data_IF_272027847271
#
_entry.id   IF_272027847271
#
_cell.length_a   1.000
_cell.length_b   1.000
_cell.length_c   1.000
_cell.angle_alpha   90.00
_cell.angle_beta   90.00
_cell.angle_gamma   90.00
#
_symmetry.space_group_name_H-M   'P 1'
#
loop_
_entity.id
_entity.type
_entity.pdbx_description
1 polymer ?
#
# COMPACT_ATOMS: atom_id res chain seq x y z
N UNK A 1 -6.03 -9.44 -4.10
CA UNK A 1 -4.73 -8.88 -4.72
C UNK A 1 -4.32 -7.28 -4.49
N UNK A 2 -3.11 -7.21 -4.71
CA UNK A 2 -2.82 -5.99 -4.97
C UNK A 2 -1.85 -5.74 -6.22
N UNK A 3 -2.18 -4.68 -7.27
CA UNK A 3 -1.61 -4.62 -8.05
C UNK A 3 -1.43 -3.19 -8.65
N UNK A 4 -0.25 -2.61 -9.19
CA UNK A 4 -0.01 -1.38 -9.60
C UNK A 4 -0.11 -1.79 -11.57
N UNK A 5 -1.57 -0.77 -11.70
CA UNK A 5 -1.41 -0.40 -12.99
C UNK A 5 -1.33 0.60 -13.35
N UNK A 6 -0.74 1.54 -12.34
CA UNK A 6 0.05 2.96 -12.95
C UNK A 6 1.63 2.39 -13.86
N UNK A 7 1.19 3.21 -14.92
CA UNK A 7 2.09 2.71 -16.26
C UNK A 7 1.59 2.56 -16.92
N UNK A 8 1.03 1.39 -16.85
CA UNK A 8 0.25 0.89 -18.15
C UNK A 8 -0.89 1.66 -18.82
N UNK A 9 -1.31 1.23 -20.31
CA UNK A 9 -2.36 1.83 -20.93
C UNK A 9 -4.17 1.68 -20.59
N UNK A 10 -4.44 2.66 -20.33
CA UNK A 10 -5.83 2.45 -19.61
C UNK A 10 -6.67 1.32 -20.21
N UNK A 11 -6.73 0.69 -20.98
CA UNK A 11 -6.82 -0.40 -21.88
C UNK A 11 -6.57 -1.52 -21.38
N UNK A 12 -5.09 -1.97 -21.46
CA UNK A 12 -4.62 -3.31 -20.46
C UNK A 12 -4.81 -3.22 -19.07
N UNK A 13 -5.20 -2.14 -18.57
CA UNK A 13 -5.46 -1.84 -17.15
C UNK A 13 -7.01 -2.42 -16.76
N UNK A 14 -7.55 -2.13 -17.51
CA UNK A 14 -9.70 -2.27 -17.73
C UNK A 14 -9.60 -4.19 -17.99
N UNK A 15 -9.10 -4.30 -19.20
CA UNK A 15 -8.35 -5.71 -19.48
C UNK A 15 -8.22 -6.95 -18.34
N UNK A 16 -6.84 -6.41 -17.65
CA UNK A 16 -6.84 -7.08 -15.75
C UNK A 16 -7.77 -7.09 -15.14
N UNK A 17 -8.72 -6.00 -15.10
CA UNK A 17 -9.52 -5.78 -14.12
C UNK A 17 -10.83 -6.65 -14.70
N UNK A 18 -11.24 -6.26 -15.77
CA UNK A 18 -12.27 -7.26 -16.04
C UNK A 18 -12.05 -8.97 -15.89
N UNK A 19 -10.43 -9.31 -15.91
CA UNK A 19 -10.07 -10.79 -15.94
C UNK A 19 -10.49 -10.76 -14.57
N UNK A 20 -10.10 -10.33 -13.36
CA UNK A 20 -9.85 -10.30 -11.94
C UNK A 20 -11.59 -10.52 -11.73
N UNK A 21 -12.72 -9.77 -12.30
CA UNK A 21 -13.94 -9.46 -11.87
C UNK A 21 -14.34 -10.80 -12.55
N UNK A 22 -14.56 -11.00 -13.56
CA UNK A 22 -14.88 -12.61 -13.92
C UNK A 22 -14.03 -13.94 -12.83
N UNK A 23 -13.31 -13.37 -12.21
CA UNK A 23 -12.90 -14.95 -11.86
C UNK A 23 -13.16 -14.49 -10.09
N UNK A 24 -14.27 -13.75 -9.78
CA UNK A 24 -14.86 -13.92 -8.81
C UNK A 24 -13.38 -12.53 -7.83
N UNK A 25 -12.61 -11.69 -7.95
CA UNK A 25 -11.71 -11.44 -7.25
C UNK A 25 -12.19 -9.65 -7.20
N UNK A 26 -11.36 -9.15 -6.05
CA UNK A 26 -11.37 -7.91 -5.90
C UNK A 26 -9.86 -7.20 -5.73
N UNK A 27 -9.50 -5.86 -5.88
CA UNK A 27 -8.35 -5.49 -6.38
C UNK A 27 -8.42 -4.34 -5.15
N UNK A 28 -7.03 -4.39 -4.26
CA UNK A 28 -6.27 -3.27 -3.95
C UNK A 28 -6.08 -2.70 -4.93
N UNK A 29 -6.43 -1.40 -5.56
CA UNK A 29 -5.55 -0.65 -6.93
C UNK A 29 -4.62 0.08 -6.62
N UNK A 30 -3.12 -0.34 -6.57
CA UNK A 30 -2.42 0.67 -6.25
C UNK A 30 -2.17 2.12 -7.47
N UNK A 31 -2.31 2.53 -6.73
CA UNK A 31 -1.85 4.72 -7.11
C UNK A 31 -0.62 4.80 -6.39
N UNK A 32 0.26 4.29 -5.48
CA UNK A 32 1.01 4.73 -4.31
C UNK A 32 2.52 4.76 -5.37
N UNK A 33 2.43 4.49 -6.24
CA UNK A 33 3.58 4.99 -7.19
C UNK A 33 4.07 6.04 -8.07
N UNK A 34 2.63 6.50 -7.94
CA UNK A 34 2.45 7.85 -8.65
C UNK A 34 3.38 8.88 -7.73
N UNK A 35 3.03 8.50 -6.00
CA UNK A 35 3.56 9.71 -5.24
C UNK A 35 4.61 9.35 -4.64
N UNK A 36 6.08 9.37 -5.47
CA UNK A 36 6.97 8.58 -5.07
C UNK A 36 7.82 9.86 -5.17
N UNK A 37 7.45 11.19 -5.35
CA UNK A 37 8.04 12.46 -5.54
C UNK A 37 8.54 12.64 -4.17
N UNK A 38 9.40 13.52 -3.98
CA UNK A 38 9.85 14.03 -2.45
C UNK A 38 8.53 15.32 -2.39
N UNK A 39 7.94 15.38 -1.03
CA UNK A 39 6.88 16.09 -0.78
C UNK A 39 7.23 17.18 -0.46
N UNK A 40 8.72 17.59 -0.60
CA UNK A 40 8.67 19.22 -0.15
C UNK A 40 9.22 19.81 -1.37
N UNK A 41 9.60 18.81 -2.58
CA UNK A 41 9.90 19.18 -3.73
C UNK A 41 8.63 19.58 -4.97
N UNK A 42 9.11 20.20 -6.06
CA UNK A 42 8.45 19.73 -7.25
C UNK A 42 7.54 18.25 -7.24
N UNK A 43 6.53 18.50 -7.62
CA UNK A 43 5.80 17.49 -8.71
C UNK A 43 6.59 17.28 -10.11
N UNK A 44 7.24 16.92 -10.05
CA UNK A 44 7.79 16.38 -11.44
C UNK A 44 7.15 15.16 -12.23
N UNK A 45 7.04 14.29 -11.88
CA UNK A 45 5.70 13.51 -11.84
C UNK A 45 5.78 13.31 -13.42
N UNK A 46 5.61 12.44 -14.26
CA UNK A 46 4.57 12.98 -15.55
C UNK A 46 4.44 11.35 -16.57
N UNK A 47 3.57 11.27 -16.62
CA UNK A 47 3.17 10.07 -17.34
C UNK A 47 2.19 10.42 -18.65
N UNK A 48 2.71 9.66 -20.12
CA UNK A 48 2.00 9.87 -20.74
C UNK A 48 1.68 11.10 -21.06
N UNK A 49 1.99 11.74 -21.05
CA UNK A 49 1.60 13.35 -21.49
C UNK A 49 0.47 14.48 -19.91
N UNK A 50 0.04 13.47 -19.00
CA UNK A 50 -0.05 14.09 -17.88
C UNK A 50 1.39 14.45 -16.74
N UNK A 51 1.27 16.03 -16.75
CA UNK A 51 2.07 16.16 -15.01
C UNK A 51 1.63 16.25 -14.12
N UNK A 52 2.26 15.84 -13.45
CA UNK A 52 1.96 16.03 -11.91
C UNK A 52 1.33 14.64 -11.16
N UNK A 53 1.47 13.93 -10.02
CA UNK A 53 1.05 12.96 -9.46
C UNK A 53 -0.29 13.02 -9.37
N UNK A 54 -1.00 14.09 -8.80
CA UNK A 54 -2.50 14.39 -8.54
C UNK A 54 -3.39 14.15 -9.97
N UNK A 55 -2.89 14.85 -10.87
CA UNK A 55 -3.34 14.41 -12.47
C UNK A 55 -3.51 13.26 -12.62
N UNK A 56 -2.26 12.63 -12.28
CA UNK A 56 -1.92 10.98 -13.04
C UNK A 56 -3.09 10.61 -12.05
N UNK A 57 -3.12 10.59 -10.72
CA UNK A 57 -3.79 9.52 -9.95
C UNK A 57 -5.46 9.93 -10.76
N UNK A 58 -5.67 11.10 -10.45
CA UNK A 58 -7.17 11.71 -11.03
C UNK A 58 -7.89 10.89 -12.32
N UNK A 59 -6.80 10.57 -13.11
CA UNK A 59 -6.85 9.97 -14.02
C UNK A 59 -7.79 8.12 -14.00
N UNK A 60 -6.91 8.03 -12.94
CA UNK A 60 -6.41 6.35 -13.07
C UNK A 60 -8.37 6.40 -12.12
N UNK A 61 -8.65 7.21 -11.02
CA UNK A 61 -9.65 6.93 -10.11
C UNK A 61 -10.58 6.96 -11.03
N UNK A 62 -10.59 8.26 -11.98
CA UNK A 62 -11.74 8.06 -12.72
C UNK A 62 -12.10 7.35 -13.81
N UNK A 63 -11.43 6.38 -14.36
CA UNK A 63 -11.65 5.79 -15.50
C UNK A 63 -11.74 4.55 -14.56
N UNK A 64 -11.67 3.97 -13.00
CA UNK A 64 -11.72 2.78 -12.83
C UNK A 64 -12.51 2.58 -11.47
N UNK A 65 -13.04 3.90 -10.49
CA UNK A 65 -14.07 4.30 -9.44
C UNK A 65 -14.81 3.21 -9.66
N UNK A 66 -15.53 2.82 -11.16
CA UNK A 66 -17.01 1.94 -10.82
C UNK A 66 -16.94 0.74 -11.27
N UNK A 67 -15.53 0.42 -11.51
CA UNK A 67 -15.23 -1.04 -12.01
C UNK A 67 -15.68 -1.97 -10.70
N UNK A 68 -16.02 -3.32 -10.39
CA UNK A 68 -16.61 -4.08 -10.07
C UNK A 68 -15.66 -4.92 -9.24
N UNK A 69 -14.50 -5.45 -9.78
CA UNK A 69 -13.13 -5.39 -9.21
C UNK A 69 -12.78 -4.42 -8.35
N UNK A 70 -12.39 -3.68 -8.19
CA UNK A 70 -11.90 -2.61 -6.89
C UNK A 70 -12.90 -2.51 -5.99
N UNK A 71 -11.60 -2.53 -4.92
CA UNK A 71 -12.48 -3.02 -3.29
C UNK A 71 -11.44 -1.60 -2.66
N UNK A 72 -10.21 -0.82 -2.98
CA UNK A 72 -10.05 0.27 -2.32
C UNK A 72 -8.42 0.69 -2.80
N UNK A 73 -8.20 1.72 -2.66
CA UNK A 73 -7.03 2.77 -3.27
C UNK A 73 -6.23 2.32 -2.58
N UNK A 74 -4.91 1.98 -3.03
CA UNK A 74 -3.77 1.66 -2.43
C UNK A 74 -2.92 2.99 -2.45
N UNK A 75 -2.78 4.17 -1.94
CA UNK A 75 -2.33 5.32 -2.04
C UNK A 75 -0.71 5.33 -1.20
N UNK A 76 -0.50 4.74 -0.18
CA UNK A 76 0.76 5.22 0.51
C UNK A 76 1.21 3.71 0.65
N UNK A 77 2.81 3.31 0.81
CA UNK A 77 3.57 2.76 1.05
C UNK A 77 4.60 3.01 2.27
N UNK A 78 4.83 2.78 3.56
CA UNK A 78 5.96 3.08 4.55
C UNK A 78 6.44 4.84 4.27
N UNK A 79 5.44 5.61 4.15
CA UNK A 79 6.16 6.62 4.14
C UNK A 79 6.08 7.12 5.48
N UNK A 80 7.44 8.46 5.56
CA UNK A 80 7.81 8.48 6.95
C UNK A 80 6.32 10.12 7.56
N UNK A 81 6.39 10.75 8.51
CA UNK A 81 5.65 11.62 9.17
C UNK A 81 5.56 12.76 8.01
N UNK A 82 6.87 13.25 7.60
CA UNK A 82 6.61 14.66 6.83
C UNK A 82 6.29 14.45 5.11
N UNK A 83 5.65 13.53 5.36
CA UNK A 83 4.75 12.72 4.39
C UNK A 83 3.56 13.12 4.25
N UNK A 84 2.66 13.41 6.01
CA UNK A 84 1.36 13.41 5.90
C UNK A 84 0.59 14.04 5.88
N UNK A 85 1.03 15.66 5.57
CA UNK A 85 0.18 16.58 5.25
C UNK A 85 -0.27 16.42 3.55
N UNK A 86 0.75 16.04 3.13
CA UNK A 86 0.41 15.61 1.15
C UNK A 86 -0.50 14.89 1.27
N UNK A 87 0.10 13.54 2.24
CA UNK A 87 -0.97 12.11 1.35
C UNK A 87 -2.09 12.53 1.85
N UNK A 88 -2.60 13.54 3.28
CA UNK A 88 -3.80 13.70 3.68
C UNK A 88 -4.81 14.82 2.73
N UNK A 89 -3.81 15.29 2.23
CA UNK A 89 -4.65 16.45 0.68
C UNK A 89 -4.69 15.23 -0.64
N UNK A 90 -3.73 14.17 -0.75
CA UNK A 90 -4.55 13.30 -1.92
C UNK A 90 -5.15 12.03 -1.56
N UNK A 91 -5.45 11.72 0.09
CA UNK A 91 -6.43 11.00 0.36
C UNK A 91 -7.34 12.00 0.27
N UNK A 92 -8.01 12.76 0.36
CA UNK A 92 -9.07 13.88 0.07
C UNK A 92 -9.25 14.15 -1.55
N UNK A 93 -8.53 13.85 -2.06
CA UNK A 93 -8.31 13.99 -3.17
C UNK A 93 -9.13 12.98 -4.05
N UNK A 94 -8.94 11.67 -3.72
CA UNK A 94 -9.04 10.73 -4.30
C UNK A 94 -10.52 10.49 -3.37
N UNK A 95 -11.07 10.76 -2.03
CA UNK A 95 -12.10 10.09 -1.71
C UNK A 95 -12.94 11.15 -2.51
N UNK A 96 -13.01 12.52 -3.07
CA UNK A 96 -13.96 13.62 -3.40
C UNK A 96 -14.30 13.00 -5.08
N UNK A 97 -13.16 12.29 -5.56
CA UNK A 97 -13.44 11.78 -6.95
C UNK A 97 -13.87 10.03 -6.88
N UNK A 98 -14.05 9.39 -5.57
CA UNK A 98 -14.29 8.24 -5.46
C UNK A 98 -14.93 8.10 -4.16
N UNK A 99 -16.10 8.68 -4.03
CA UNK A 99 -16.52 8.07 -2.47
C UNK A 99 -16.81 6.52 -1.95
N UNK A 100 -17.16 6.07 -2.84
CA UNK A 100 -17.65 5.09 -2.89
C UNK A 100 -16.32 3.37 -2.50
N UNK A 101 -15.41 4.02 -2.60
CA UNK A 101 -14.09 3.17 -2.39
C UNK A 101 -12.99 3.99 -1.61
N UNK A 102 -12.83 3.07 -0.11
CA UNK A 102 -11.99 3.88 0.69
C UNK A 102 -10.56 3.70 0.01
N UNK A 103 -9.54 4.54 0.76
CA UNK A 103 -7.93 4.81 0.57
C UNK A 103 -7.32 3.95 1.77
N UNK A 104 -6.39 2.84 1.59
CA UNK A 104 -6.07 2.08 2.17
C UNK A 104 -4.14 2.49 2.13
N UNK A 105 -3.65 2.80 3.33
CA UNK A 105 -2.25 2.89 3.49
C UNK A 105 -1.31 1.52 4.14
N UNK A 106 -0.37 1.49 4.15
CA UNK A 106 0.40 0.24 4.97
C UNK A 106 1.51 1.08 5.53
N UNK A 107 1.87 0.64 6.86
CA UNK A 107 3.12 1.01 7.88
C UNK A 107 3.27 0.55 8.60
N UNK A 108 4.62 0.13 8.95
CA UNK A 108 5.02 -0.80 10.28
C UNK A 108 5.76 0.32 11.22
N UNK A 109 5.54 1.27 11.37
CA UNK A 109 5.97 2.10 12.48
C UNK A 109 5.00 2.11 13.40
N UNK A 110 5.40 2.29 14.34
CA UNK A 110 4.07 1.91 16.15
C UNK A 110 3.63 3.41 16.40
N UNK A 111 3.80 4.82 15.54
CA UNK A 111 3.28 5.98 15.77
C UNK A 111 2.00 6.44 14.69
N UNK A 112 1.07 4.99 14.71
CA UNK A 112 0.05 4.85 14.13
C UNK A 112 -1.03 6.16 14.37
N UNK A 113 -1.04 6.87 15.06
CA UNK A 113 -1.68 8.19 14.99
C UNK A 113 -1.27 9.31 14.54
N UNK A 114 -0.30 9.18 14.07
CA UNK A 114 0.34 10.43 13.59
C UNK A 114 0.05 10.33 11.84
N UNK A 115 -0.02 8.83 11.37
CA UNK A 115 -0.60 8.88 9.94
C UNK A 115 -2.34 8.32 9.31
N UNK A 116 -2.97 8.70 10.63
CA UNK A 116 -4.66 9.03 10.63
C UNK A 116 -5.16 10.05 9.75
N UNK A 117 -4.65 10.90 9.58
CA UNK A 117 -4.96 11.70 8.74
C UNK A 117 -5.38 11.09 7.18
N UNK A 118 -4.15 10.64 6.99
CA UNK A 118 -3.73 10.26 5.48
C UNK A 118 -4.64 9.01 4.71
N UNK A 119 -5.14 8.25 5.60
CA UNK A 119 -5.69 6.97 5.33
C UNK A 119 -7.22 6.87 5.98
N UNK A 120 -8.05 5.79 5.03
CA UNK A 120 -9.17 5.09 5.47
C UNK A 120 -9.14 3.96 6.53
N UNK A 121 -7.88 3.53 5.78
CA UNK A 121 -7.87 1.86 6.36
C UNK A 121 -6.25 1.76 6.35
N UNK A 122 -6.16 1.29 7.88
CA UNK A 122 -5.17 0.82 8.43
C UNK A 122 -4.42 -0.23 7.78
N UNK A 123 -3.33 -0.68 7.34
CA UNK A 123 -2.64 -1.64 6.94
C UNK A 123 -1.32 -1.47 7.44
N UNK A 124 -1.17 -3.05 8.16
CA UNK A 124 -0.03 -2.95 9.08
C UNK A 124 0.76 -4.17 8.09
N UNK A 125 2.13 -3.95 8.09
CA UNK A 125 3.15 -4.79 7.20
C UNK A 125 4.29 -5.42 8.19
N UNK A 126 4.18 -5.60 9.00
CA UNK A 126 5.30 -6.36 9.90
C UNK A 126 5.55 -8.20 9.30
N UNK A 127 7.05 -8.18 9.28
CA UNK A 127 7.57 -9.11 8.78
C UNK A 127 7.57 -10.05 10.14
N UNK A 128 7.45 -11.01 10.65
CA UNK A 128 8.04 -11.68 11.18
C UNK A 128 8.75 -12.64 11.20
N UNK A 129 8.90 -13.19 10.12
CA UNK A 129 9.85 -14.51 9.90
C UNK A 129 10.68 -13.96 9.31
N UNK A 130 12.11 -13.74 9.52
CA UNK A 130 13.25 -13.04 9.64
C UNK A 130 14.43 -13.82 9.78
N UNK A 131 15.95 -13.63 10.33
CA UNK A 131 16.65 -14.24 10.48
C UNK A 131 16.90 -15.76 11.21
N UNK A 132 17.17 -16.56 10.85
CA UNK A 132 17.33 -18.24 12.01
C UNK A 132 18.07 -17.82 13.45
N UNK A 133 18.53 -17.05 13.59
CA UNK A 133 19.23 -16.51 14.61
C UNK A 133 18.11 -16.10 15.82
N UNK A 134 17.57 -15.10 14.77
CA UNK A 134 15.52 -13.96 15.76
C UNK A 134 14.84 -15.63 16.07
N UNK A 135 14.37 -15.13 17.31
CA UNK A 135 13.02 -15.95 17.82
C UNK A 135 12.09 -15.51 17.09
N UNK A 136 10.88 -16.51 17.13
CA UNK A 136 9.46 -16.32 16.50
C UNK A 136 8.86 -14.80 17.00
N UNK A 137 9.12 -15.55 18.38
CA UNK A 137 8.00 -14.69 19.68
C UNK A 137 8.62 -13.05 19.78
N UNK A 138 9.82 -12.33 19.05
CA UNK A 138 9.76 -11.32 19.00
C UNK A 138 9.01 -10.42 18.19
N UNK A 139 8.83 -10.89 16.92
CA UNK A 139 8.63 -10.73 15.83
C UNK A 139 7.23 -10.93 15.64
N UNK A 140 6.49 -12.15 15.93
CA UNK A 140 4.90 -11.77 16.65
C UNK A 140 4.60 -10.47 17.26
N UNK A 141 5.38 -10.48 18.48
CA UNK A 141 4.80 -9.25 19.33
C UNK A 141 5.01 -8.17 18.86
N UNK A 142 5.76 -7.98 17.90
CA UNK A 142 5.72 -6.38 17.09
C UNK A 142 4.36 -6.66 16.28
N UNK A 143 3.94 -7.37 15.54
CA UNK A 143 2.56 -7.27 14.87
C UNK A 143 1.15 -7.24 15.89
N UNK A 144 1.57 -8.12 16.65
CA UNK A 144 0.22 -7.40 17.96
C UNK A 144 0.24 -6.95 18.68
N UNK A 145 1.29 -5.30 18.39
CA UNK A 145 1.56 -4.23 18.93
C UNK A 145 1.07 -3.58 18.26
N UNK A 146 1.57 -3.36 16.71
CA UNK A 146 1.37 -2.60 16.03
C UNK A 146 -0.47 -2.43 15.44
N UNK A 147 -0.84 -3.77 15.30
CA UNK A 147 -2.49 -4.14 14.90
C UNK A 147 -3.15 -3.64 16.56
N UNK A 148 -2.85 -3.90 17.61
CA UNK A 148 -3.12 -3.19 18.85
C UNK A 148 -3.45 -1.86 19.01
N UNK A 149 -1.87 -0.85 18.58
CA UNK A 149 -2.02 0.29 17.92
C UNK A 149 -3.32 0.97 17.65
N UNK A 150 -3.05 0.01 16.27
CA UNK A 150 -4.18 0.46 15.45
C UNK A 150 -5.53 0.24 15.87
N UNK A 151 -6.07 -1.03 16.15
CA UNK A 151 -7.59 -1.19 16.75
C UNK A 151 -7.72 -0.27 17.79
N UNK A 152 -6.59 0.41 19.14
CA UNK A 152 -6.63 1.71 19.51
C UNK A 152 -7.42 2.71 19.17
N UNK A 153 -6.98 3.19 18.08
CA UNK A 153 -7.37 3.97 17.43
C UNK A 153 -9.21 4.14 17.05
N UNK A 154 -10.13 3.25 16.32
CA UNK A 154 -10.84 2.63 16.04
C UNK A 154 -11.00 2.79 14.56
N UNK A 155 -9.03 3.23 13.78
CA UNK A 155 -9.61 3.21 12.52
C UNK A 155 -9.81 1.73 11.85
N UNK A 156 -10.45 1.27 10.38
CA UNK A 156 -10.14 0.27 9.61
C UNK A 156 -8.82 -0.56 9.94
N UNK A 157 -8.73 -1.66 10.09
CA UNK A 157 -7.26 -1.93 10.42
C UNK A 157 -7.25 -3.54 8.93
N UNK A 158 -6.25 -3.61 8.08
CA UNK A 158 -6.05 -4.61 7.81
C UNK A 158 -4.62 -5.01 7.84
N UNK A 159 -4.08 -6.78 8.09
CA UNK A 159 -3.06 -6.91 8.06
C UNK A 159 -2.10 -7.38 6.65
N UNK A 160 -1.33 -7.02 6.81
CA UNK A 160 -0.30 -7.29 5.17
C UNK A 160 0.61 -8.63 6.07
N UNK A 161 0.13 -10.25 5.64
CA UNK A 161 1.11 -10.91 5.93
C UNK A 161 2.35 -11.56 5.26
N UNK A 162 2.75 -11.67 6.01
CA UNK A 162 4.32 -12.15 5.13
C UNK A 162 4.07 -13.56 4.25
N UNK A 163 4.25 -13.32 3.20
CA UNK A 163 4.47 -14.23 2.09
C UNK A 163 5.77 -14.53 1.35
N UNK A 164 6.45 -14.10 1.78
CA UNK A 164 8.11 -13.69 0.98
C UNK A 164 8.92 -14.51 1.91
N UNK A 165 10.24 -14.69 1.67
CA UNK A 165 11.38 -14.59 2.72
C UNK A 165 12.35 -13.31 2.73
N UNK A 166 12.78 -12.86 3.59
CA UNK A 166 13.40 -11.44 3.85
C UNK A 166 14.43 -11.87 3.02
N UNK A 167 15.36 -13.03 2.63
CA UNK A 167 16.78 -12.86 2.13
C UNK A 167 16.63 -12.44 0.63
N UNK A 168 15.39 -11.66 0.21
CA UNK A 168 15.66 -11.09 -1.44
C UNK A 168 15.99 -9.59 -1.42
N UNK A 169 16.05 -8.80 0.09
CA UNK A 169 16.55 -7.86 0.96
C UNK A 169 17.71 -7.96 1.09
N UNK A 170 18.39 -8.87 1.42
CA UNK A 170 19.95 -9.74 1.93
C UNK A 170 21.19 -9.47 0.91
N UNK A 171 22.31 -9.03 1.38
CA UNK A 171 23.30 -9.56 0.33
C UNK A 171 23.49 -11.27 -0.35
N UNK A 172 23.84 -11.73 -1.13
CA UNK A 172 24.01 -12.64 -1.58
C UNK A 172 24.53 -13.89 -0.69
N UNK A 173 25.84 -13.15 0.04
CA UNK A 173 26.68 -14.16 0.56
C UNK A 173 25.78 -14.44 2.21
N UNK A 174 24.21 -13.70 2.87
CA UNK A 174 23.57 -13.60 3.61
C UNK A 174 22.37 -14.09 3.70
N UNK A 175 22.51 -14.76 2.21
CA UNK A 175 20.97 -15.26 2.20
C UNK A 175 20.21 -16.46 2.52
N UNK A 176 21.02 -17.08 3.04
CA UNK A 176 21.10 -18.53 4.00
C UNK A 176 20.93 -18.32 5.17
N UNK A 177 20.90 -17.12 5.93
CA UNK A 177 20.72 -17.12 7.15
C UNK A 177 19.16 -16.83 7.81
N UNK A 178 18.05 -17.19 6.83
CA UNK A 178 16.61 -15.89 6.63
C UNK A 178 16.11 -17.67 6.52
N UNK A 179 14.82 -17.57 7.36
CA UNK A 179 13.84 -18.77 7.23
C UNK A 179 13.09 -18.17 6.11
N UNK A 180 12.47 -19.60 5.71
CA UNK A 180 11.31 -19.64 4.56
C UNK A 180 10.06 -19.50 5.37
N UNK A 181 9.45 -18.12 5.01
CA UNK A 181 8.19 -18.29 5.75
C UNK A 181 7.18 -19.58 5.49
N UNK A 182 7.77 -20.71 4.48
CA UNK A 182 6.94 -21.95 4.16
C UNK A 182 7.20 -22.76 4.65
N UNK A 183 8.09 -22.61 6.08
CA UNK A 183 8.96 -23.92 6.86
C UNK A 183 9.48 -25.09 6.06
N UNK A 184 9.64 -24.87 4.84
CA UNK A 184 11.15 -25.47 4.42
C UNK A 184 12.66 -25.00 4.57
#
# INVERSE_FOLDING_TARGET
GVASGVGLPLEQVKLALDELHANGLKILFSIKDVYRSNPLGPDDYSYRGLKGADETAKRYVEAFRRHPALLAWYTCDEKMVDWVEIMTRRRELVNRLDPDHPTWAVFYQPNVEDYLPMLDIFGGDQYPISRISEGYDHHMTSIDRLMGLAEATGVPTWNVPQAHNLNIYAPADKAADYRDPTGK
#
